data_IF_268553220962
#
_entry.id   IF_268553220962
#
_cell.length_a   1.000
_cell.length_b   1.000
_cell.length_c   1.000
_cell.angle_alpha   90.00
_cell.angle_beta   90.00
_cell.angle_gamma   90.00
#
_symmetry.space_group_name_H-M   'P 1'
#
loop_
_entity.id
_entity.type
_entity.pdbx_description
1 polymer ?
#
# COMPACT_ATOMS: atom_id res chain seq x y z
N UNK A 1 9.22 -47.40 17.46
CA UNK A 1 8.68 -46.91 15.99
C UNK A 1 9.98 -46.57 15.78
N UNK A 2 11.15 -46.42 15.21
CA UNK A 2 11.98 -45.18 14.81
C UNK A 2 12.13 -44.02 14.60
N UNK A 3 12.27 -42.83 14.97
CA UNK A 3 12.16 -41.51 14.11
C UNK A 3 13.21 -41.76 13.34
N UNK A 4 12.81 -42.01 11.95
CA UNK A 4 14.12 -41.49 11.26
C UNK A 4 14.44 -40.19 11.07
N UNK A 5 15.70 -39.65 12.18
CA UNK A 5 16.25 -38.35 11.95
C UNK A 5 16.66 -38.31 10.31
N UNK A 6 15.83 -37.09 10.11
CA UNK A 6 16.62 -36.43 9.13
C UNK A 6 17.84 -36.14 8.98
N UNK A 7 18.83 -36.54 8.26
CA UNK A 7 20.56 -36.20 8.48
C UNK A 7 20.65 -34.89 6.99
N UNK A 8 21.55 -34.36 7.08
CA UNK A 8 22.18 -33.32 5.80
C UNK A 8 22.28 -34.12 4.64
N UNK A 9 22.19 -35.46 5.00
CA UNK A 9 22.53 -36.43 3.65
C UNK A 9 21.50 -36.77 3.02
N UNK A 10 19.96 -37.06 3.81
CA UNK A 10 18.33 -36.81 3.68
C UNK A 10 18.16 -36.35 2.16
N UNK A 11 17.92 -36.83 0.88
CA UNK A 11 17.24 -36.31 0.08
C UNK A 11 15.89 -35.55 0.34
N UNK A 12 15.50 -34.17 -0.21
CA UNK A 12 14.85 -33.54 0.30
C UNK A 12 13.01 -34.17 0.39
N UNK A 13 12.70 -34.78 -1.02
CA UNK A 13 11.63 -35.33 -0.94
C UNK A 13 11.59 -37.01 -0.70
N UNK A 14 12.82 -37.25 0.24
CA UNK A 14 13.19 -38.54 1.11
C UNK A 14 13.06 -37.81 2.87
N UNK A 15 12.70 -36.94 3.17
CA UNK A 15 12.68 -36.28 4.41
C UNK A 15 11.27 -36.90 4.65
N UNK A 16 11.04 -37.41 6.48
CA UNK A 16 9.87 -37.16 7.27
C UNK A 16 9.39 -36.27 6.95
N UNK A 17 9.50 -35.27 7.42
CA UNK A 17 9.05 -33.52 7.84
C UNK A 17 8.05 -33.57 5.90
N UNK A 18 8.84 -34.01 5.00
CA UNK A 18 8.16 -33.43 3.77
C UNK A 18 6.87 -34.26 2.75
N UNK A 19 6.99 -35.36 4.48
CA UNK A 19 5.83 -36.63 3.83
C UNK A 19 4.56 -35.79 5.05
N UNK A 20 4.36 -34.75 5.79
CA UNK A 20 3.39 -34.19 6.40
C UNK A 20 3.12 -32.74 5.70
N UNK A 21 1.68 -32.49 5.47
CA UNK A 21 1.55 -31.30 5.22
C UNK A 21 2.13 -30.07 6.54
N UNK A 22 2.63 -28.93 5.72
CA UNK A 22 2.68 -27.56 6.62
C UNK A 22 1.77 -27.64 7.75
N UNK A 23 2.38 -27.59 9.15
CA UNK A 23 1.70 -26.62 9.70
C UNK A 23 0.47 -25.47 9.78
N UNK A 24 -0.52 -25.25 10.07
CA UNK A 24 -1.98 -24.25 9.57
C UNK A 24 -2.55 -23.83 10.88
N UNK A 25 -2.17 -24.58 11.95
CA UNK A 25 -3.04 -23.52 13.18
C UNK A 25 -2.02 -23.25 14.55
N UNK A 26 -1.15 -23.85 14.55
CA UNK A 26 0.37 -23.82 15.38
C UNK A 26 1.54 -23.96 15.20
N UNK A 27 2.30 -23.41 16.04
CA UNK A 27 3.55 -23.30 15.70
C UNK A 27 4.29 -24.69 16.15
N UNK A 28 4.96 -25.09 14.88
CA UNK A 28 5.66 -26.21 15.29
C UNK A 28 6.64 -26.68 16.44
N UNK A 29 6.48 -27.76 17.40
CA UNK A 29 7.21 -28.48 18.26
C UNK A 29 8.82 -28.18 17.79
N UNK A 30 8.87 -28.40 16.90
CA UNK A 30 10.63 -28.74 16.43
C UNK A 30 10.82 -27.90 15.30
N UNK A 31 12.05 -27.47 14.89
CA UNK A 31 12.56 -26.69 13.68
C UNK A 31 12.43 -28.23 12.68
N UNK A 32 12.66 -27.56 11.70
CA UNK A 32 12.60 -28.30 10.17
C UNK A 32 13.98 -27.65 9.56
N UNK A 33 14.45 -28.98 8.67
CA UNK A 33 15.63 -28.40 8.14
C UNK A 33 15.49 -26.82 7.03
N UNK A 34 16.42 -25.82 7.03
CA UNK A 34 15.71 -25.09 5.95
C UNK A 34 15.59 -25.52 4.62
N UNK A 35 16.49 -26.12 3.91
CA UNK A 35 15.55 -26.34 2.72
C UNK A 35 14.54 -27.33 2.44
N UNK A 36 14.21 -28.32 3.40
CA UNK A 36 12.82 -28.85 3.41
C UNK A 36 11.98 -27.56 3.29
N UNK A 37 11.96 -27.20 4.43
CA UNK A 37 10.59 -25.95 4.68
C UNK A 37 10.71 -25.27 3.67
N UNK A 38 11.70 -24.80 2.98
CA UNK A 38 12.21 -23.80 1.88
C UNK A 38 11.02 -24.53 0.67
N UNK A 39 11.41 -25.47 0.10
CA UNK A 39 11.06 -26.61 -0.40
C UNK A 39 9.41 -26.95 -0.64
N UNK A 40 8.78 -26.81 0.48
CA UNK A 40 7.58 -27.26 1.35
C UNK A 40 6.57 -25.73 1.19
N UNK A 41 7.01 -24.85 1.30
CA UNK A 41 6.64 -23.20 1.04
C UNK A 41 6.48 -23.02 0.08
N UNK A 42 7.45 -23.38 -1.15
CA UNK A 42 7.84 -23.30 -2.79
C UNK A 42 6.66 -24.11 -3.22
N UNK A 43 6.15 -25.57 -3.03
CA UNK A 43 5.29 -26.08 -3.78
C UNK A 43 3.75 -26.04 -3.31
N UNK A 44 3.92 -25.21 -1.85
CA UNK A 44 2.33 -24.83 -1.94
C UNK A 44 2.13 -23.39 -2.96
N UNK A 45 3.07 -22.69 -2.77
CA UNK A 45 3.02 -21.51 -3.70
C UNK A 45 2.93 -21.95 -5.32
N UNK A 46 2.98 -22.80 -5.80
CA UNK A 46 2.56 -23.53 -7.56
C UNK A 46 1.11 -23.40 -7.34
N UNK A 47 0.38 -23.45 -6.47
CA UNK A 47 -1.18 -23.00 -6.14
C UNK A 47 -1.88 -21.58 -6.67
N UNK A 48 -0.77 -20.91 -6.73
CA UNK A 48 -1.34 -19.65 -7.19
C UNK A 48 -1.12 -19.41 -8.78
N UNK A 49 -1.95 -18.57 -9.01
CA UNK A 49 -1.93 -18.13 -10.48
C UNK A 49 -0.64 -17.58 -11.14
N UNK A 50 -0.44 -17.74 -12.33
CA UNK A 50 0.50 -17.20 -13.16
C UNK A 50 0.58 -15.95 -12.80
N UNK A 51 1.11 -15.13 -12.29
CA UNK A 51 1.24 -13.53 -12.42
C UNK A 51 1.13 -12.97 -13.50
N UNK A 52 1.52 -13.96 -14.82
CA UNK A 52 1.97 -12.97 -16.16
C UNK A 52 0.87 -13.21 -17.37
N UNK A 53 -0.38 -14.38 -16.19
CA UNK A 53 -1.30 -14.24 -17.11
C UNK A 53 -2.63 -13.58 -16.33
N UNK A 54 -2.63 -12.90 -15.12
CA UNK A 54 -3.00 -11.98 -14.62
C UNK A 54 -3.32 -10.88 -15.10
N UNK A 55 -4.56 -10.84 -15.79
CA UNK A 55 -4.85 -8.99 -16.55
C UNK A 55 -5.99 -8.37 -15.59
N UNK A 56 -6.17 -8.78 -14.57
CA UNK A 56 -7.04 -7.82 -13.77
C UNK A 56 -6.25 -7.29 -12.95
N UNK A 57 -5.02 -7.58 -12.20
CA UNK A 57 -4.34 -6.48 -11.39
C UNK A 57 -3.46 -5.38 -12.20
N UNK A 58 -2.99 -4.14 -11.33
CA UNK A 58 -2.51 -3.10 -11.73
C UNK A 58 -1.54 -2.91 -11.11
N UNK A 59 -0.89 -3.76 -10.44
CA UNK A 59 0.46 -4.35 -9.90
C UNK A 59 1.40 -4.89 -10.70
N UNK A 60 2.46 -3.96 -10.98
CA UNK A 60 3.57 -4.81 -11.39
C UNK A 60 3.91 -6.30 -11.68
N UNK A 61 4.32 -7.17 -12.79
CA UNK A 61 4.62 -8.65 -12.65
C UNK A 61 5.88 -9.03 -13.05
N UNK A 62 6.54 -7.77 -14.06
CA UNK A 62 7.46 -7.93 -14.48
C UNK A 62 8.35 -7.05 -14.13
N UNK A 63 10.18 -7.59 -13.59
CA UNK A 63 11.15 -6.11 -12.99
C UNK A 63 12.45 -7.31 -13.50
N UNK A 64 13.22 -6.36 -14.23
CA UNK A 64 14.16 -6.64 -14.96
C UNK A 64 15.55 -7.01 -13.84
N UNK A 65 16.12 -8.21 -14.36
CA UNK A 65 17.28 -8.57 -13.10
C UNK A 65 18.31 -7.82 -12.07
N UNK A 66 18.10 -6.54 -13.10
CA UNK A 66 19.09 -4.95 -12.21
C UNK A 66 18.02 -4.81 -10.97
N UNK A 67 16.81 -4.83 -11.20
CA UNK A 67 15.55 -4.01 -10.16
C UNK A 67 15.42 -5.40 -8.98
N UNK A 68 15.93 -6.83 -9.30
CA UNK A 68 15.74 -7.61 -8.27
C UNK A 68 17.02 -7.90 -7.18
N UNK A 69 17.84 -7.37 -7.91
CA UNK A 69 19.49 -7.53 -7.69
C UNK A 69 19.78 -6.15 -6.41
N UNK A 70 19.01 -5.36 -6.99
CA UNK A 70 18.65 -3.94 -6.31
C UNK A 70 17.68 -4.39 -4.82
N UNK A 71 16.75 -4.93 -5.10
CA UNK A 71 15.67 -5.29 -4.12
C UNK A 71 16.26 -6.23 -3.17
N UNK A 72 17.55 -7.27 -3.40
CA UNK A 72 18.02 -8.38 -2.76
C UNK A 72 19.37 -7.74 -1.68
N UNK A 73 19.65 -6.39 -2.81
CA UNK A 73 21.02 -5.82 -1.72
C UNK A 73 20.34 -5.02 -1.01
N UNK A 74 18.70 -4.76 -0.52
CA UNK A 74 17.74 -3.72 0.04
C UNK A 74 17.07 -4.75 1.05
N UNK A 75 17.28 -5.85 1.18
CA UNK A 75 16.27 -6.51 2.00
C UNK A 75 16.48 -5.84 3.59
N UNK A 76 17.43 -5.92 3.76
CA UNK A 76 18.07 -5.94 5.72
C UNK A 76 18.29 -4.34 5.44
N UNK A 77 17.79 -3.33 4.51
CA UNK A 77 17.80 -1.89 5.02
C UNK A 77 16.34 -1.19 5.24
N UNK A 78 16.53 -0.65 6.37
CA UNK A 78 15.11 -0.29 7.56
C UNK A 78 15.14 1.43 6.61
N UNK A 79 14.16 1.71 5.65
CA UNK A 79 13.74 3.15 5.20
C UNK A 79 13.46 4.30 6.24
N UNK A 80 13.06 3.76 7.77
CA UNK A 80 12.62 4.65 8.75
C UNK A 80 13.93 4.95 9.28
N UNK A 81 14.85 4.68 9.06
CA UNK A 81 15.96 4.66 9.76
C UNK A 81 16.82 5.62 9.17
N UNK A 82 16.63 6.93 9.19
CA UNK A 82 17.42 7.10 8.06
C UNK A 82 19.11 8.00 8.74
N UNK A 83 19.25 7.72 9.78
CA UNK A 83 20.51 8.21 9.98
C UNK A 83 21.73 7.04 9.90
N UNK A 84 20.85 5.69 10.08
CA UNK A 84 21.99 4.43 9.45
C UNK A 84 21.70 4.00 7.79
N UNK A 85 20.56 4.70 7.30
CA UNK A 85 20.61 4.70 6.39
C UNK A 85 20.66 5.90 5.29
N UNK A 86 21.47 6.59 5.33
CA UNK A 86 21.38 8.44 4.34
C UNK A 86 21.36 8.49 3.32
N UNK A 87 22.24 6.94 2.31
CA UNK A 87 21.86 7.26 1.07
C UNK A 87 20.72 6.92 0.79
N UNK A 88 19.95 5.98 1.32
CA UNK A 88 18.27 5.22 0.86
C UNK A 88 17.69 6.23 1.07
N UNK A 89 17.51 7.13 2.14
CA UNK A 89 16.57 8.20 2.50
C UNK A 89 17.15 9.47 1.39
N UNK A 90 17.99 9.20 1.15
CA UNK A 90 18.44 10.65 -0.31
C UNK A 90 18.20 9.81 -1.17
N UNK A 91 17.65 8.86 -2.06
CA UNK A 91 17.17 8.05 -2.72
C UNK A 91 16.00 8.51 -2.66
N UNK A 92 15.18 8.22 -1.91
CA UNK A 92 13.75 8.48 -1.48
C UNK A 92 13.31 9.99 -2.01
N UNK A 93 14.47 11.11 -1.29
CA UNK A 93 14.01 12.65 -1.35
C UNK A 93 14.26 12.93 -2.77
N UNK A 94 15.32 12.21 -3.70
CA UNK A 94 15.51 12.29 -5.02
C UNK A 94 14.33 12.07 -6.07
N UNK A 95 13.41 10.87 -5.50
CA UNK A 95 12.36 10.68 -6.05
C UNK A 95 11.24 11.81 -5.83
N UNK A 96 10.90 12.14 -4.84
CA UNK A 96 10.19 13.01 -4.12
C UNK A 96 10.20 14.07 -5.30
N UNK A 97 11.30 14.45 -5.69
CA UNK A 97 11.65 16.05 -6.24
C UNK A 97 11.46 15.62 -7.80
N UNK A 98 11.87 14.28 -7.81
CA UNK A 98 11.25 14.00 -9.67
C UNK A 98 10.53 13.91 -9.59
N UNK A 99 9.29 13.27 -8.66
CA UNK A 99 8.08 13.22 -9.24
C UNK A 99 7.49 14.67 -8.85
N UNK A 100 7.50 15.68 -7.71
CA UNK A 100 7.17 17.14 -7.68
C UNK A 100 7.25 17.77 -8.94
N UNK A 101 8.60 17.69 -9.10
CA UNK A 101 8.78 18.60 -11.23
C UNK A 101 7.87 18.08 -12.35
N UNK A 102 7.52 16.58 -12.16
CA UNK A 102 6.43 15.84 -13.17
C UNK A 102 5.37 16.21 -12.96
N UNK A 103 4.79 16.02 -11.56
CA UNK A 103 3.51 17.28 -11.56
C UNK A 103 3.35 18.73 -11.75
N UNK A 104 4.25 19.25 -12.03
CA UNK A 104 4.52 20.57 -11.84
C UNK A 104 4.73 21.48 -10.92
N UNK A 105 5.04 21.02 -9.66
CA UNK A 105 4.61 21.80 -8.83
C UNK A 105 5.24 22.87 -8.93
N UNK A 106 4.97 23.99 -7.73
CA UNK A 106 5.50 25.33 -7.85
C UNK A 106 6.82 25.37 -8.37
N UNK A 107 7.26 26.32 -9.29
CA UNK A 107 9.10 26.75 -9.04
C UNK A 107 9.17 27.46 -7.74
N UNK A 108 10.46 27.24 -7.56
CA UNK A 108 11.41 28.11 -6.47
C UNK A 108 10.82 27.26 -4.93
N UNK A 109 9.55 26.37 -4.45
CA UNK A 109 9.52 25.57 -4.02
C UNK A 109 10.41 24.20 -3.54
N UNK A 110 10.74 23.80 -2.22
CA UNK A 110 11.19 22.94 -1.92
C UNK A 110 10.08 21.74 -1.62
N UNK A 111 10.16 20.91 -2.40
CA UNK A 111 9.20 19.32 -2.35
C UNK A 111 8.97 19.03 -1.18
N UNK A 112 7.53 18.87 -0.75
CA UNK A 112 7.32 18.15 -0.02
C UNK A 112 6.25 16.93 -0.23
N UNK A 113 6.88 15.86 0.34
CA UNK A 113 6.56 14.76 -0.08
C UNK A 113 7.37 13.17 0.92
N UNK A 114 6.76 12.32 0.45
CA UNK A 114 7.59 10.89 1.17
C UNK A 114 7.12 9.96 0.21
N UNK A 115 8.01 8.70 0.18
CA UNK A 115 7.45 7.66 -0.11
C UNK A 115 6.08 6.84 1.19
N UNK A 116 5.25 6.25 0.66
CA UNK A 116 4.49 5.53 1.00
C UNK A 116 4.38 3.68 0.88
N UNK A 117 4.03 2.99 1.25
CA UNK A 117 4.02 1.42 0.88
C UNK A 117 2.62 1.61 -0.17
N UNK A 118 1.89 2.31 -0.61
CA UNK A 118 1.01 2.31 -1.84
C UNK A 118 0.38 3.56 -1.25
N UNK A 119 -0.64 3.53 -2.48
CA UNK A 119 -1.45 4.85 -2.84
C UNK A 119 -2.75 4.87 -1.37
N UNK A 120 -3.16 3.64 -0.69
CA UNK A 120 -3.80 3.78 0.53
C UNK A 120 -3.15 4.76 1.06
N UNK A 121 -1.99 4.42 1.69
CA UNK A 121 -1.47 5.17 2.92
C UNK A 121 -1.45 6.71 2.63
N UNK A 122 -1.02 7.23 1.03
CA UNK A 122 -0.75 8.01 0.84
C UNK A 122 -2.05 8.87 0.43
N UNK A 123 -3.00 8.29 0.40
CA UNK A 123 -4.62 9.07 0.21
C UNK A 123 -5.02 9.48 1.76
N UNK A 124 -4.67 8.28 2.82
CA UNK A 124 -4.84 8.63 4.21
C UNK A 124 -3.92 9.54 4.29
N UNK A 125 -2.96 10.14 4.33
CA UNK A 125 -2.28 11.46 4.50
C UNK A 125 -2.74 12.22 3.66
N UNK A 126 -2.89 12.40 2.72
CA UNK A 126 -3.52 13.34 2.08
C UNK A 126 -4.95 13.75 2.61
N UNK A 127 -5.68 12.99 2.87
CA UNK A 127 -7.25 13.20 4.03
C UNK A 127 -6.89 13.64 4.93
N UNK A 128 -5.79 13.41 6.02
CA UNK A 128 -5.86 13.98 7.02
C UNK A 128 -5.06 15.34 6.78
N UNK A 129 -4.18 15.39 6.01
CA UNK A 129 -3.40 16.64 6.00
C UNK A 129 -4.63 18.06 4.93
N UNK A 130 -6.09 17.60 4.43
CA UNK A 130 -6.99 17.96 4.03
C UNK A 130 -8.29 18.43 5.32
N UNK A 131 -8.17 17.73 5.97
CA UNK A 131 -9.20 17.82 7.47
C UNK A 131 -8.70 18.39 8.30
N UNK A 132 -7.15 18.56 8.54
CA UNK A 132 -6.74 19.23 9.67
C UNK A 132 -6.51 20.56 8.86
N UNK A 133 -6.21 20.78 7.91
CA UNK A 133 -6.47 22.29 7.01
C UNK A 133 -7.69 23.08 7.28
N UNK A 134 -8.86 22.00 7.06
CA UNK A 134 -10.24 22.58 7.27
C UNK A 134 -10.88 23.13 8.01
N UNK A 135 -9.98 21.97 9.65
CA UNK A 135 -10.63 22.01 10.67
C UNK A 135 -10.06 23.16 11.67
N UNK A 136 -8.59 23.58 10.80
CA UNK A 136 -7.81 24.89 10.99
C UNK A 136 -8.26 26.64 10.54
N UNK A 137 -8.88 26.43 9.63
CA UNK A 137 -9.79 27.88 8.67
C UNK A 137 -11.10 27.73 9.94
N UNK A 138 -11.95 26.91 10.19
CA UNK A 138 -13.04 26.82 10.57
C UNK A 138 -12.61 27.29 12.21
N UNK A 139 -11.79 27.12 13.01
CA UNK A 139 -11.43 27.31 14.44
C UNK A 139 -11.22 29.07 14.07
N UNK A 140 -10.49 29.16 13.23
CA UNK A 140 -9.81 30.40 13.21
C UNK A 140 -11.20 31.34 12.40
N UNK A 141 -12.28 30.98 12.12
CA UNK A 141 -13.25 31.44 11.97
C UNK A 141 -14.31 31.55 12.85
N UNK A 142 -14.01 31.10 13.72
CA UNK A 142 -15.14 30.73 15.02
C UNK A 142 -16.45 29.69 14.75
N UNK A 143 -16.42 29.10 13.68
CA UNK A 143 -17.22 28.17 13.40
C UNK A 143 -16.81 26.65 13.58
N UNK A 144 -18.19 25.83 14.01
CA UNK A 144 -18.18 24.41 14.35
C UNK A 144 -17.06 23.62 13.15
N UNK A 145 -16.48 22.50 13.77
CA UNK A 145 -15.75 21.73 12.99
C UNK A 145 -15.95 20.35 13.20
N UNK A 146 -17.27 19.74 13.68
CA UNK A 146 -17.87 18.51 13.86
C UNK A 146 -18.24 17.44 12.85
N UNK A 147 -18.63 18.38 11.83
CA UNK A 147 -19.22 17.60 10.63
C UNK A 147 -18.76 17.75 9.27
N UNK A 148 -17.20 17.53 9.08
CA UNK A 148 -16.75 17.24 7.89
C UNK A 148 -17.18 16.17 6.77
N UNK A 149 -17.57 16.83 5.55
CA UNK A 149 -17.20 16.06 4.47
C UNK A 149 -16.53 16.23 3.12
N UNK A 150 -16.14 14.97 2.69
CA UNK A 150 -15.30 14.83 1.37
C UNK A 150 -16.11 14.45 0.21
N UNK A 151 -16.08 15.37 -0.86
CA UNK A 151 -17.00 14.48 -2.09
C UNK A 151 -15.64 14.14 -2.98
N UNK A 152 -16.24 12.88 -3.70
CA UNK A 152 -16.01 12.25 -5.00
C UNK A 152 -16.49 11.66 -5.73
N UNK A 153 -16.33 11.15 -6.48
CA UNK A 153 -16.58 9.73 -7.60
C UNK A 153 -16.26 8.62 -7.25
N UNK A 154 -16.82 7.59 -8.17
CA UNK A 154 -16.47 5.99 -7.69
C UNK A 154 -14.99 5.80 -7.50
N UNK A 155 -14.98 6.22 -6.34
CA UNK A 155 -13.55 5.98 -5.72
C UNK A 155 -13.18 4.27 -5.61
N UNK A 156 -11.47 4.53 -5.29
CA UNK A 156 -11.10 3.25 -4.59
C UNK A 156 -11.40 3.23 -3.30
N UNK A 157 -11.49 2.02 -2.39
CA UNK A 157 -11.95 1.90 -1.53
C UNK A 157 -10.94 2.33 -0.26
N UNK A 158 -10.27 2.57 -0.61
CA UNK A 158 -9.03 3.78 0.51
C UNK A 158 -9.65 4.68 0.99
N UNK A 159 -10.78 5.14 0.35
CA UNK A 159 -11.55 6.63 0.72
C UNK A 159 -12.52 5.69 1.45
N UNK A 160 -13.11 5.34 1.33
CA UNK A 160 -14.27 4.39 2.05
C UNK A 160 -13.86 4.37 3.47
N UNK A 161 -12.42 3.55 3.97
CA UNK A 161 -11.91 3.46 4.77
C UNK A 161 -11.12 4.53 5.29
N UNK A 162 -10.68 5.61 4.57
CA UNK A 162 -10.50 6.97 5.20
C UNK A 162 -11.80 7.46 5.85
N UNK A 163 -12.64 7.91 5.10
CA UNK A 163 -14.32 8.04 5.72
C UNK A 163 -14.31 7.51 7.01
N UNK A 164 -14.41 6.40 6.94
CA UNK A 164 -14.75 5.66 8.30
C UNK A 164 -14.22 5.57 9.40
N UNK A 165 -12.59 5.74 9.47
CA UNK A 165 -11.80 5.86 10.35
C UNK A 165 -11.40 7.00 11.13
N UNK A 166 -11.51 8.20 10.29
CA UNK A 166 -11.47 9.65 10.59
C UNK A 166 -12.95 10.37 10.52
N UNK A 167 -13.89 9.83 10.62
CA UNK A 167 -15.02 10.72 10.74
C UNK A 167 -15.73 11.44 10.47
N UNK A 168 -15.42 10.93 8.73
CA UNK A 168 -15.53 11.93 7.52
C UNK A 168 -16.85 11.27 6.69
N UNK A 169 -18.06 12.10 6.47
CA UNK A 169 -19.02 12.11 5.18
C UNK A 169 -18.85 12.00 4.17
N UNK A 170 -18.42 10.40 3.60
CA UNK A 170 -18.46 10.54 2.37
C UNK A 170 -19.63 10.96 1.63
N UNK A 171 -19.14 11.89 0.64
CA UNK A 171 -20.45 12.22 -0.77
C UNK A 171 -20.05 12.11 -2.07
N UNK A 172 -20.15 10.53 -2.01
CA UNK A 172 -19.73 9.95 -3.07
C UNK A 172 -20.88 10.28 -4.17
N UNK A 173 -20.86 10.68 -5.73
CA UNK A 173 -21.35 10.51 -6.79
C UNK A 173 -21.64 9.42 -7.36
N UNK A 174 -22.65 9.03 -7.82
CA UNK A 174 -22.90 7.52 -8.06
C UNK A 174 -22.42 7.49 -9.39
N UNK A 175 -22.28 6.55 -9.90
CA UNK A 175 -22.26 5.95 -11.42
C UNK A 175 -23.84 5.92 -12.11
N UNK A 176 -23.67 5.77 -13.20
CA UNK A 176 -25.00 5.95 -14.21
C UNK A 176 -24.68 5.28 -15.87
N UNK A 177 -25.81 4.44 -16.00
CA UNK A 177 -25.28 4.11 -17.73
C UNK A 177 -24.98 5.51 -18.44
N UNK A 178 -23.98 5.73 -19.57
CA UNK A 178 -23.37 6.69 -19.99
C UNK A 178 -22.92 8.23 -19.29
N UNK A 179 -22.78 7.77 -17.44
CA UNK A 179 -21.87 8.49 -16.85
C UNK A 179 -20.94 7.55 -15.88
N UNK A 180 -20.15 7.74 -15.70
CA UNK A 180 -19.37 6.16 -15.15
C UNK A 180 -17.90 7.28 -14.37
N UNK A 181 -18.36 8.96 -14.50
CA UNK A 181 -17.47 9.65 -13.27
C UNK A 181 -17.99 10.85 -12.98
N UNK A 182 -17.77 11.36 -12.34
CA UNK A 182 -18.64 12.51 -11.07
C UNK A 182 -17.89 13.88 -12.39
N UNK A 183 -19.35 14.26 -12.55
CA UNK A 183 -19.62 15.83 -13.32
C UNK A 183 -19.16 16.42 -12.73
N UNK A 184 -18.63 17.67 -13.12
CA UNK A 184 -18.98 19.00 -12.27
C UNK A 184 -19.70 19.63 -11.65
N UNK A 185 -21.08 19.27 -12.28
CA UNK A 185 -22.54 19.50 -11.83
C UNK A 185 -22.62 19.01 -10.54
N UNK A 186 -22.41 17.75 -10.50
CA UNK A 186 -22.91 16.44 -9.71
C UNK A 186 -22.13 16.60 -8.40
N UNK A 187 -20.80 17.14 -8.64
CA UNK A 187 -19.56 17.59 -7.64
C UNK A 187 -20.00 18.83 -6.99
N UNK A 188 -20.46 19.84 -7.68
CA UNK A 188 -20.99 21.36 -7.00
C UNK A 188 -22.24 21.34 -6.41
N UNK A 189 -22.85 20.23 -6.52
CA UNK A 189 -24.29 20.33 -5.78
C UNK A 189 -23.84 19.21 -4.48
N UNK A 190 -22.83 18.88 -4.26
CA UNK A 190 -22.51 18.37 -3.03
C UNK A 190 -21.32 19.10 -1.79
N UNK A 191 -20.56 19.83 -2.61
CA UNK A 191 -19.73 20.93 -1.75
C UNK A 191 -20.49 21.95 -0.98
N UNK A 192 -20.03 22.11 0.49
CA UNK A 192 -21.16 22.75 0.96
C UNK A 192 -19.57 23.49 2.23
N UNK A 193 -20.12 24.54 3.14
CA UNK A 193 -18.25 24.68 3.82
C UNK A 193 -18.27 23.83 5.08
N UNK A 194 -18.00 22.64 4.77
CA UNK A 194 -17.88 21.26 5.61
C UNK A 194 -17.09 20.34 4.79
N UNK A 195 -17.46 20.88 3.39
CA UNK A 195 -16.03 20.15 2.54
C UNK A 195 -14.67 20.19 2.73
N UNK A 196 -14.07 19.07 2.92
CA UNK A 196 -12.66 19.46 3.31
C UNK A 196 -11.89 18.94 2.41
N UNK A 197 -12.48 18.58 1.37
CA UNK A 197 -11.38 18.82 0.04
C UNK A 197 -12.73 17.71 -1.41
N UNK A 198 -12.42 18.22 -2.59
CA UNK A 198 -12.89 17.06 -3.75
C UNK A 198 -11.83 16.36 -3.99
N UNK A 199 -12.16 14.72 -4.48
CA UNK A 199 -11.37 14.12 -4.64
C UNK A 199 -12.00 13.23 -6.09
N UNK A 200 -10.71 14.02 -7.45
CA UNK A 200 -10.95 13.25 -8.45
C UNK A 200 -10.61 11.92 -8.65
N UNK A 201 -11.09 11.07 -9.54
CA UNK A 201 -10.31 9.79 -9.90
C UNK A 201 -10.69 9.31 -11.23
#
# INVERSE_FOLDING_TARGET
MNKHIDTDSTSIFGAADVARPLPVNEIPERSMRPEDAYQLIKQELLLDGNARQNLATFCQTWDEDQVRRIMDLSISKNLIDKDEYPQSADIEQRCVRMLAKLWNAPAGATPIGCSTIGSSEACMLGGLAALHRWRARRKAAGKPCDKPNLVCGPVQICWHKFCRYWDVEIREVPMRPGQYCMSVEDMLKRVDENTICVVPT
#
